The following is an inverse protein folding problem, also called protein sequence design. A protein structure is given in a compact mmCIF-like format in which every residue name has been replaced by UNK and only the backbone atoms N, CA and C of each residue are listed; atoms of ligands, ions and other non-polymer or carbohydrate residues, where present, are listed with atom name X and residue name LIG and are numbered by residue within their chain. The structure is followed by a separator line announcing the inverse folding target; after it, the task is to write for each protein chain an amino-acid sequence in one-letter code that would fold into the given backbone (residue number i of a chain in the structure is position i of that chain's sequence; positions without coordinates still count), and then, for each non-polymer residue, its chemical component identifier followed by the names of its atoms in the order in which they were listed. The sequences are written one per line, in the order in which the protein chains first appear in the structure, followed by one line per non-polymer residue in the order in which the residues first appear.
data_IF_571408405457
#
_entry.id   IF_571408405457
#
_cell.length_a   1.000
_cell.length_b   1.000
_cell.length_c   1.000
_cell.angle_alpha   90.00
_cell.angle_beta   90.00
_cell.angle_gamma   90.00
#
_symmetry.space_group_name_H-M   'P 1'
#
loop_
_entity.id
_entity.type
_entity.pdbx_description
1 polymer ?
#
# COMPACT_ATOMS: atom_id res chain seq x y z
N UNK A 1 -7.38 -11.27 15.18
CA UNK A 1 -6.72 -10.26 14.67
C UNK A 1 -4.92 -11.20 14.39
N UNK A 2 -4.80 -10.71 12.95
CA UNK A 2 -3.97 -11.23 13.14
C UNK A 2 -2.29 -11.08 13.63
N UNK A 3 -2.08 -11.73 14.54
CA UNK A 3 -0.69 -10.62 15.32
C UNK A 3 0.41 -10.52 14.51
N UNK A 4 0.87 -9.33 14.93
CA UNK A 4 1.75 -9.05 13.54
C UNK A 4 2.92 -9.97 13.86
N UNK A 5 3.56 -10.34 13.13
CA UNK A 5 4.86 -11.41 12.93
C UNK A 5 6.10 -10.52 13.37
N UNK A 6 6.32 -9.73 14.02
CA UNK A 6 7.26 -8.55 13.90
C UNK A 6 7.23 -7.84 15.24
N UNK A 7 8.60 -7.10 15.48
CA UNK A 7 8.54 -6.50 17.10
C UNK A 7 7.61 -5.51 16.96
N UNK A 8 7.33 -5.24 18.15
CA UNK A 8 6.10 -4.17 18.23
C UNK A 8 6.81 -3.12 18.44
N UNK A 9 6.74 -1.76 17.58
CA UNK A 9 7.55 -0.46 17.64
C UNK A 9 7.06 0.60 17.87
N UNK A 10 6.87 1.67 19.25
CA UNK A 10 5.96 2.81 19.62
C UNK A 10 6.73 4.32 18.42
N UNK A 11 5.43 4.44 18.02
CA UNK A 11 5.97 6.20 17.26
C UNK A 11 4.89 6.89 18.01
N UNK A 12 5.12 8.56 17.62
CA UNK A 12 4.39 9.70 18.39
C UNK A 12 4.08 10.01 17.43
N UNK A 13 2.80 10.66 17.04
CA UNK A 13 2.49 11.16 15.99
C UNK A 13 2.75 12.96 16.46
N UNK A 14 3.23 13.18 14.89
CA UNK A 14 3.36 14.89 14.89
C UNK A 14 2.11 15.09 14.24
N UNK A 15 1.45 16.56 14.52
CA UNK A 15 0.66 17.33 13.98
C UNK A 15 0.72 17.55 12.70
N UNK A 16 0.01 16.98 11.55
CA UNK A 16 0.68 17.40 10.23
C UNK A 16 -0.55 17.61 9.71
N UNK A 17 -1.32 18.32 8.78
CA UNK A 17 -2.17 18.33 8.14
C UNK A 17 -2.24 17.86 6.63
N UNK A 18 -2.70 16.79 5.82
CA UNK A 18 -2.65 16.36 5.00
C UNK A 18 -4.14 17.39 4.02
N UNK A 19 -3.47 18.24 2.97
CA UNK A 19 -4.93 18.79 2.15
C UNK A 19 -4.14 18.68 1.16
N UNK A 20 -5.43 19.25 -0.02
CA UNK A 20 -5.07 19.09 -1.21
C UNK A 20 -4.04 19.89 -1.47
N UNK A 21 -3.40 19.86 -2.51
CA UNK A 21 -2.31 20.44 -3.25
C UNK A 21 -1.87 20.46 -4.43
N UNK A 22 -1.92 21.45 -5.24
CA UNK A 22 -1.95 21.41 -6.83
C UNK A 22 -0.04 22.00 -6.67
N UNK A 23 0.88 21.50 -6.80
CA UNK A 23 2.57 21.14 -7.26
C UNK A 23 2.79 21.38 -8.36
N UNK A 24 2.18 22.45 -9.00
CA UNK A 24 1.85 23.14 -10.28
C UNK A 24 2.85 21.98 -11.53
N UNK A 25 3.36 20.63 -11.32
CA UNK A 25 3.85 19.47 -12.15
C UNK A 25 3.76 18.07 -11.31
N UNK A 26 3.62 17.39 -11.95
CA UNK A 26 3.55 16.03 -11.97
C UNK A 26 4.64 15.65 -11.07
N UNK A 27 4.00 14.86 -9.26
CA UNK A 27 5.42 14.93 -8.76
C UNK A 27 6.48 13.43 -9.25
N UNK A 28 5.90 12.57 -9.36
CA UNK A 28 6.72 11.27 -10.50
C UNK A 28 7.33 11.48 -11.40
N UNK A 29 6.73 12.76 -12.39
CA UNK A 29 7.88 12.70 -13.87
C UNK A 29 7.74 14.13 -13.92
N UNK A 30 7.48 14.92 -13.37
CA UNK A 30 7.64 16.21 -13.29
C UNK A 30 6.95 17.03 -15.06
N UNK A 31 5.97 16.27 -15.45
CA UNK A 31 5.07 17.09 -16.52
C UNK A 31 4.62 17.92 -15.88
N UNK A 32 4.49 19.16 -16.31
CA UNK A 32 3.96 20.81 -16.10
C UNK A 32 2.28 20.26 -16.43
N UNK A 33 1.47 21.21 -15.23
CA UNK A 33 0.35 21.84 -15.67
C UNK A 33 -0.90 19.92 -15.45
N UNK A 34 -0.05 18.84 -14.38
CA UNK A 34 -1.08 17.79 -14.40
C UNK A 34 -2.65 18.00 -14.57
N UNK A 35 -2.96 17.04 -14.52
CA UNK A 35 -4.67 17.58 -14.85
C UNK A 35 -5.31 16.56 -13.65
N UNK A 36 -4.97 15.09 -13.41
CA UNK A 36 -5.49 14.08 -12.65
C UNK A 36 -5.64 14.50 -11.23
N UNK A 37 -6.92 13.81 -10.67
CA UNK A 37 -6.67 14.16 -9.36
C UNK A 37 -6.33 12.40 -8.76
N UNK A 38 -5.25 12.74 -8.07
CA UNK A 38 -4.89 11.60 -7.32
C UNK A 38 -4.88 10.97 -5.82
N UNK A 39 -5.53 10.11 -5.33
CA UNK A 39 -6.03 9.85 -4.31
C UNK A 39 -4.29 9.16 -3.50
N UNK A 40 -3.97 9.95 -2.42
CA UNK A 40 -3.34 9.18 -0.99
C UNK A 40 -3.70 9.05 -0.56
N UNK A 41 -3.71 7.56 0.26
CA UNK A 41 -3.68 6.42 -0.27
C UNK A 41 -4.48 6.23 -1.32
N UNK A 42 -4.75 5.48 -3.17
CA UNK A 42 -5.87 4.92 -3.46
C UNK A 42 -7.17 5.02 -2.76
N UNK A 43 -8.20 5.41 -3.53
CA UNK A 43 -9.84 5.60 -3.30
C UNK A 43 -10.13 3.95 -2.50
N UNK A 44 -9.57 3.18 -3.24
CA UNK A 44 -10.25 1.37 -2.95
C UNK A 44 -9.84 1.19 -1.51
N UNK A 45 -8.78 1.82 -0.95
CA UNK A 45 -8.12 1.33 0.42
C UNK A 45 -9.09 2.30 0.98
N UNK A 46 -9.80 3.80 0.86
CA UNK A 46 -9.78 4.82 1.88
C UNK A 46 -9.56 6.34 1.49
N UNK A 47 -8.50 6.14 0.72
CA UNK A 47 -7.77 7.18 0.65
C UNK A 47 -8.15 8.71 0.00
N UNK A 48 -8.22 10.19 0.03
CA UNK A 48 -8.52 10.97 -0.56
C UNK A 48 -7.41 11.79 -1.65
N UNK A 49 -8.34 12.55 -2.38
CA UNK A 49 -7.45 13.86 -3.16
C UNK A 49 -6.59 14.66 -2.68
N UNK A 50 -5.28 14.11 -2.62
CA UNK A 50 -4.13 14.91 -1.86
C UNK A 50 -3.87 15.94 -3.07
N UNK A 51 -3.54 15.45 -4.26
CA UNK A 51 -2.40 16.02 -5.23
C UNK A 51 -2.87 15.78 -6.81
N UNK A 52 -2.68 16.14 -7.46
CA UNK A 52 -2.43 16.33 -9.07
C UNK A 52 -1.27 15.41 -9.80
N UNK A 53 -1.41 14.74 -10.36
CA UNK A 53 -0.42 13.67 -11.20
C UNK A 53 -0.63 13.98 -12.84
N UNK A 54 -0.15 13.62 -13.52
CA UNK A 54 -0.60 13.22 -15.17
C UNK A 54 -1.13 12.16 -15.70
N UNK A 55 -2.18 12.07 -16.40
CA UNK A 55 -3.03 10.74 -16.55
C UNK A 55 -2.29 9.74 -16.52
N UNK A 56 -1.01 9.38 -17.56
CA UNK A 56 -0.22 8.41 -17.21
C UNK A 56 0.37 7.98 -16.28
N UNK A 57 0.85 8.51 -15.70
CA UNK A 57 1.03 8.18 -14.08
C UNK A 57 0.25 7.72 -13.43
N UNK A 58 -1.09 8.68 -13.26
CA UNK A 58 -2.64 8.03 -12.51
C UNK A 58 -2.89 6.29 -13.00
N UNK A 59 -3.20 6.25 -14.13
CA UNK A 59 -3.44 5.39 -14.93
C UNK A 59 -2.53 3.95 -14.97
N UNK A 60 -1.58 4.24 -15.20
CA UNK A 60 -0.18 3.29 -15.37
C UNK A 60 -0.40 2.53 -13.61
N UNK A 61 0.37 3.75 -12.56
CA UNK A 61 0.43 2.82 -11.36
C UNK A 61 -1.33 2.34 -10.44
N UNK A 62 -2.19 3.02 -11.20
CA UNK A 62 -3.82 2.45 -10.72
C UNK A 62 -4.25 1.57 -11.05
N UNK A 63 -3.32 0.95 -12.51
CA UNK A 63 -3.93 -0.40 -12.76
C UNK A 63 -2.77 -1.37 -12.87
N UNK A 64 -0.96 -1.18 -12.47
CA UNK A 64 -0.45 -2.21 -11.96
C UNK A 64 0.12 -2.43 -10.99
N UNK A 65 0.11 -1.38 -9.92
CA UNK A 65 0.34 -1.46 -8.92
C UNK A 65 -0.86 -2.05 -7.74
N UNK A 66 -1.89 -0.40 -7.90
CA UNK A 66 -2.72 -0.41 -6.81
C UNK A 66 -3.36 -1.65 -6.12
N UNK A 67 -4.19 -2.61 -7.27
CA UNK A 67 -4.65 -3.65 -7.03
C UNK A 67 -4.14 -5.12 -6.27
N UNK A 68 -2.78 -4.83 -6.26
CA UNK A 68 -1.59 -5.28 -5.52
C UNK A 68 -1.58 -5.24 -3.87
N UNK A 69 -1.39 -3.56 -3.71
CA UNK A 69 -1.61 -3.03 -2.43
C UNK A 69 -3.13 -2.93 -1.86
N UNK A 70 -4.18 -2.90 -2.76
CA UNK A 70 -5.20 -3.18 -2.10
C UNK A 70 -5.51 -4.45 -1.66
N UNK A 71 -5.04 -5.85 -2.29
CA UNK A 71 -5.21 -7.20 -2.13
C UNK A 71 -4.33 -7.47 -0.56
N UNK A 72 -3.57 -6.42 -0.43
CA UNK A 72 -2.61 -6.83 0.95
C UNK A 72 -3.06 -6.21 2.06
N UNK A 73 -3.43 -4.67 1.96
CA UNK A 73 -4.42 -4.03 2.74
C UNK A 73 -5.70 -5.05 3.31
N UNK A 74 -6.31 -5.56 2.66
CA UNK A 74 -7.33 -6.29 2.36
C UNK A 74 -7.55 -7.47 3.13
N UNK A 75 -6.19 -8.35 3.11
CA UNK A 75 -6.19 -9.72 3.52
C UNK A 75 -6.66 -10.61 2.66
N UNK A 76 -6.69 -10.05 1.09
CA UNK A 76 -7.28 -10.86 0.21
C UNK A 76 -6.56 -11.97 -0.75
N UNK A 77 -7.10 -12.96 -1.56
CA UNK A 77 -6.28 -14.04 -2.07
C UNK A 77 -7.17 -13.71 -3.21
N UNK A 78 -6.96 -13.21 -4.44
CA UNK A 78 -7.00 -13.13 -5.40
C UNK A 78 -7.49 -14.02 -6.54
N UNK A 79 -7.91 -13.85 -7.91
CA UNK A 79 -7.56 -14.60 -9.01
C UNK A 79 -7.68 -16.64 -8.39
N UNK A 80 -8.71 -16.59 -7.47
CA UNK A 80 -8.91 -18.43 -6.99
C UNK A 80 -9.08 -18.76 -8.07
N UNK A 81 -8.83 -20.26 -7.77
CA UNK A 81 -9.77 -21.39 -8.54
C UNK A 81 -9.75 -22.55 -7.87
N UNK A 82 -10.82 -22.72 -7.95
CA UNK A 82 -11.46 -24.11 -7.31
C UNK A 82 -11.41 -25.58 -8.26
N UNK A 83 -11.13 -26.82 -7.80
CA UNK A 83 -11.91 -27.75 -8.35
C UNK A 83 -12.05 -28.76 -7.33
N UNK A 84 -13.24 -29.76 -7.72
CA UNK A 84 -13.97 -30.97 -6.59
C UNK A 84 -14.18 -32.21 -7.49
N UNK A 85 -14.08 -33.11 -6.76
CA UNK A 85 -14.24 -34.22 -7.41
C UNK A 85 -15.93 -34.78 -8.53
N UNK A 86 -16.39 -33.62 -8.19
CA UNK A 86 -17.94 -34.17 -9.14
C UNK A 86 -17.76 -32.88 -10.26
N UNK A 87 -17.30 -31.55 -10.21
CA UNK A 87 -17.08 -30.38 -11.46
C UNK A 87 -15.57 -31.12 -12.18
N UNK A 88 -15.90 -31.16 -13.36
CA UNK A 88 -14.72 -31.29 -14.13
C UNK A 88 -13.76 -30.12 -14.42
N UNK A 89 -12.78 -30.27 -14.19
CA UNK A 89 -11.89 -29.08 -14.10
C UNK A 89 -11.41 -27.70 -13.26
N UNK A 90 -10.54 -27.03 -13.35
CA UNK A 90 -10.69 -26.10 -12.53
C UNK A 90 -11.95 -24.64 -12.83
N UNK A 91 -12.06 -24.50 -11.50
CA UNK A 91 -13.50 -23.48 -12.13
C UNK A 91 -13.24 -21.32 -11.20
N UNK A 92 -13.14 -20.85 -11.71
CA UNK A 92 -12.47 -19.49 -10.99
C UNK A 92 -14.06 -18.96 -10.01
N UNK A 93 -13.26 -18.83 -8.59
CA UNK A 93 -13.78 -18.66 -7.51
C UNK A 93 -13.51 -17.26 -7.55
N UNK A 94 -13.17 -16.62 -8.15
CA UNK A 94 -12.94 -14.51 -7.93
C UNK A 94 -11.88 -14.24 -6.78
N UNK A 95 -12.07 -13.78 -5.55
CA UNK A 95 -11.38 -13.28 -4.75
C UNK A 95 -12.10 -13.80 -3.31
N UNK A 96 -11.06 -14.26 -2.21
CA UNK A 96 -11.68 -14.69 -0.82
C UNK A 96 -10.91 -13.12 -0.40
N UNK A 97 -11.60 -12.82 1.06
CA UNK A 97 -11.08 -12.37 1.90
C UNK A 97 -10.57 -13.33 2.74
N UNK A 98 -9.07 -13.12 3.28
CA UNK A 98 -9.15 -13.84 4.78
C UNK A 98 -9.46 -13.06 5.97
N UNK A 99 -9.92 -13.86 6.88
CA UNK A 99 -10.24 -13.21 8.50
C UNK A 99 -9.91 -14.25 9.41
N UNK A 100 -9.22 -13.95 10.75
CA UNK A 100 -8.78 -15.09 11.41
C UNK A 100 -10.21 -14.91 12.52
N UNK A 101 -10.46 -16.05 12.84
CA UNK A 101 -11.75 -15.96 13.92
C UNK A 101 -11.27 -15.88 15.69
N UNK A 102 -11.85 -16.16 16.50
CA UNK A 102 -11.41 -15.83 18.30
C UNK A 102 -10.47 -17.31 18.26
N UNK A 103 -10.89 -18.35 17.50
CA UNK A 103 -9.97 -19.53 17.42
C UNK A 103 -8.86 -19.83 16.97
N UNK A 104 -8.79 -18.88 16.43
CA UNK A 104 -7.23 -19.09 15.63
C UNK A 104 -7.15 -19.77 14.48
N UNK A 105 -9.21 -20.34 14.01
CA UNK A 105 -8.79 -20.85 12.33
C UNK A 105 -9.17 -19.20 11.53
N UNK A 106 -9.22 -19.56 10.38
CA UNK A 106 -9.71 -18.77 8.92
C UNK A 106 -10.90 -19.10 8.53
N UNK A 107 -11.54 -17.59 8.19
CA UNK A 107 -12.95 -17.84 7.66
C UNK A 107 -12.81 -16.72 6.43
N UNK A 108 -13.11 -17.40 4.73
CA UNK A 108 -12.78 -17.21 3.55
C UNK A 108 -13.76 -16.75 3.44
N UNK A 109 -14.20 -15.28 2.91
CA UNK A 109 -15.28 -14.56 2.36
C UNK A 109 -15.28 -14.48 0.51
N UNK A 110 -16.10 -15.30 0.44
CA UNK A 110 -15.89 -15.04 -1.22
C UNK A 110 -16.06 -13.86 -1.58
N UNK A 111 -16.00 -12.60 -2.59
CA UNK A 111 -16.75 -11.57 -2.98
C UNK A 111 -16.24 -11.54 -4.96
N UNK A 112 -16.95 -10.24 -5.14
CA UNK A 112 -16.47 -10.59 -7.23
C UNK A 112 -17.33 -11.42 -7.42
N UNK A 113 -17.51 -11.75 -8.80
CA UNK A 113 -17.82 -12.47 -9.75
C UNK A 113 -17.11 -14.27 -9.42
N UNK A 114 -17.77 -14.95 -10.16
CA UNK A 114 -17.67 -16.82 -9.88
C UNK A 114 -18.28 -17.59 -11.11
N UNK A 115 -17.75 -18.71 -11.18
CA UNK A 115 -18.62 -19.58 -12.44
C UNK A 115 -19.03 -20.24 -11.11
N UNK A 116 -20.83 -20.63 -11.75
CA UNK A 116 -21.92 -21.14 -10.91
C UNK A 116 -21.36 -22.44 -10.46
N UNK A 117 -20.95 -22.66 -11.22
CA UNK A 117 -20.04 -24.34 -10.61
C UNK A 117 -19.32 -24.29 -9.41
N UNK A 118 -18.87 -23.28 -8.71
CA UNK A 118 -18.12 -22.90 -7.48
C UNK A 118 -19.00 -23.29 -6.21
N UNK A 119 -20.85 -22.66 -6.18
CA UNK A 119 -21.36 -23.19 -5.31
C UNK A 119 -21.69 -25.05 -5.25
N UNK A 120 -21.53 -25.65 -6.51
CA UNK A 120 -21.49 -26.96 -6.73
C UNK A 120 -20.58 -27.58 -5.52
N UNK A 121 -18.67 -27.39 -5.93
CA UNK A 121 -17.63 -27.46 -5.24
C UNK A 121 -17.48 -27.52 -3.95
N UNK A 122 -18.47 -26.30 -3.57
CA UNK A 122 -18.11 -26.00 -2.05
C UNK A 122 -19.14 -26.77 -1.32
N UNK A 123 -20.56 -26.95 -1.88
CA UNK A 123 -22.04 -27.78 -1.08
C UNK A 123 -21.73 -29.07 -1.05
N UNK A 124 -21.05 -29.46 -1.79
CA UNK A 124 -21.12 -31.47 -1.53
C UNK A 124 -19.78 -31.90 -0.49
N UNK A 125 -19.74 -31.12 -0.17
CA UNK A 125 -19.06 -31.36 1.71
C UNK A 125 -18.04 -33.00 1.43
N UNK A 126 -17.51 -32.64 0.22
CA UNK A 126 -15.79 -33.47 -0.14
C UNK A 126 -14.65 -32.49 -0.23
N UNK A 127 -13.56 -33.03 -0.15
CA UNK A 127 -12.33 -31.92 -0.08
C UNK A 127 -12.38 -31.80 -1.71
N UNK A 128 -11.95 -30.47 -1.83
CA UNK A 128 -11.93 -29.47 -3.00
C UNK A 128 -10.47 -28.84 -3.07
N UNK A 129 -9.75 -28.49 -3.70
CA UNK A 129 -8.60 -28.17 -4.14
C UNK A 129 -8.75 -26.78 -4.76
N UNK A 130 -7.92 -25.57 -3.63
CA UNK A 130 -7.75 -24.34 -3.99
C UNK A 130 -6.34 -24.00 -4.70
N UNK A 131 -6.49 -23.43 -5.92
CA UNK A 131 -5.14 -22.89 -6.16
C UNK A 131 -5.23 -21.19 -6.38
N UNK A 132 -4.21 -20.31 -6.20
CA UNK A 132 -4.06 -18.95 -5.90
C UNK A 132 -2.73 -18.55 -6.40
N UNK A 133 -2.33 -16.97 -7.06
CA UNK A 133 -1.16 -17.03 -7.05
C UNK A 133 -0.71 -16.52 -6.14
N UNK A 134 0.26 -16.34 -5.44
CA UNK A 134 0.91 -15.75 -4.35
C UNK A 134 1.10 -14.21 -5.03
N UNK A 135 0.57 -13.68 -3.28
CA UNK A 135 0.94 -12.19 -3.01
C UNK A 135 2.31 -11.61 -3.90
N UNK A 136 1.90 -10.68 -4.82
CA UNK A 136 3.23 -10.00 -5.42
C UNK A 136 3.75 -8.67 -4.72
N UNK A 137 4.38 -9.16 -3.25
CA UNK A 137 4.54 -8.11 -2.78
C UNK A 137 5.76 -6.87 -3.21
N UNK A 138 6.23 -7.39 -4.29
CA UNK A 138 7.03 -6.50 -4.85
C UNK A 138 6.42 -5.25 -5.34
N UNK A 139 5.38 -5.57 -5.84
CA UNK A 139 4.35 -4.69 -6.79
C UNK A 139 3.70 -3.75 -5.53
N UNK A 140 2.89 -4.28 -4.87
CA UNK A 140 2.40 -3.68 -3.14
C UNK A 140 3.43 -2.99 -2.83
N UNK A 141 4.72 -3.16 -2.40
CA UNK A 141 5.75 -2.23 -1.86
C UNK A 141 6.07 -0.64 -3.12
N UNK A 142 5.99 -1.51 -3.98
CA UNK A 142 6.11 -0.11 -4.95
C UNK A 142 4.97 1.19 -4.67
N UNK A 143 3.54 0.52 -4.94
CA UNK A 143 2.52 1.43 -4.73
C UNK A 143 2.32 1.88 -3.18
N UNK A 144 2.63 0.98 -2.00
CA UNK A 144 2.84 1.72 -0.96
C UNK A 144 4.25 2.98 -1.03
N UNK A 145 5.39 3.04 -1.60
CA UNK A 145 5.83 3.48 -1.82
C UNK A 145 5.95 4.87 -2.44
N UNK A 146 5.10 4.49 -3.85
CA UNK A 146 4.39 5.92 -4.35
C UNK A 146 3.22 6.61 -3.56
N UNK A 147 2.65 5.85 -2.62
CA UNK A 147 2.02 6.35 -1.77
C UNK A 147 2.47 7.25 -0.80
N UNK A 148 3.27 6.94 -0.14
CA UNK A 148 4.37 7.46 0.59
C UNK A 148 5.42 8.88 0.15
N UNK A 149 5.20 8.95 -0.78
CA UNK A 149 6.11 9.70 -1.47
C UNK A 149 5.27 10.74 -2.17
N UNK A 150 4.32 10.63 -2.95
CA UNK A 150 3.25 11.78 -2.63
C UNK A 150 2.39 12.48 -1.54
N UNK A 151 2.45 11.49 -0.54
CA UNK A 151 1.97 12.24 1.21
C UNK A 151 3.31 13.49 1.30
N UNK A 152 4.52 12.79 1.18
CA UNK A 152 5.77 14.16 1.49
C UNK A 152 5.62 15.19 0.56
N UNK A 153 5.54 14.82 -0.52
CA UNK A 153 5.27 16.56 -1.63
C UNK A 153 4.18 17.04 -1.16
N UNK A 154 2.82 16.60 -0.98
CA UNK A 154 2.05 16.77 -0.07
C UNK A 154 2.50 17.83 0.86
N UNK A 155 3.12 17.12 1.75
CA UNK A 155 3.83 17.70 3.30
C UNK A 155 4.89 18.57 3.22
N UNK A 156 5.59 18.97 2.20
CA UNK A 156 6.60 19.43 2.36
C UNK A 156 6.25 20.62 1.55
N UNK A 157 4.91 20.69 0.50
CA UNK A 157 4.50 21.50 -0.44
C UNK A 157 5.14 21.57 -1.57
N UNK A 158 5.83 20.85 -1.85
CA UNK A 158 6.65 21.18 -3.09
C UNK A 158 7.66 20.21 -3.87
N UNK A 159 7.48 19.55 -4.82
CA UNK A 159 8.06 18.63 -5.40
C UNK A 159 9.71 18.45 -5.19
N UNK A 160 10.00 17.86 -4.01
CA UNK A 160 11.17 17.88 -4.00
C UNK A 160 12.49 17.60 -4.87
N UNK A 161 13.53 17.99 -5.04
CA UNK A 161 14.56 18.16 -6.17
C UNK A 161 16.08 17.28 -5.62
N UNK A 162 15.99 17.05 -4.17
CA UNK A 162 17.21 16.00 -3.65
C UNK A 162 17.69 14.87 -4.58
N UNK A 163 19.20 14.31 -4.37
CA UNK A 163 19.24 12.89 -4.89
C UNK A 163 18.14 12.42 -4.26
N UNK A 164 18.24 12.15 -3.47
CA UNK A 164 17.09 10.87 -3.25
C UNK A 164 16.06 11.09 -3.71
N UNK A 165 15.40 12.28 -3.79
CA UNK A 165 14.14 12.03 -4.31
C UNK A 165 14.21 11.69 -6.01
N UNK A 166 15.02 12.41 -6.81
CA UNK A 166 15.53 12.22 -7.88
C UNK A 166 15.54 10.50 -8.09
N UNK A 167 16.40 9.75 -7.52
CA UNK A 167 16.24 8.00 -7.30
C UNK A 167 15.81 7.49 -7.06
N UNK A 168 14.22 8.09 -6.43
CA UNK A 168 13.45 7.31 -6.03
C UNK A 168 12.21 7.80 -6.79
N UNK A 169 12.38 9.12 -7.81
CA UNK A 169 11.22 9.20 -9.04
C UNK A 169 11.74 8.20 -9.87
N UNK A 170 13.49 8.35 -10.34
CA UNK A 170 13.53 7.27 -11.41
C UNK A 170 13.10 5.43 -11.25
N UNK A 171 13.11 4.99 -10.04
CA UNK A 171 12.34 3.91 -9.79
C UNK A 171 11.29 3.60 -9.46
N UNK A 172 10.31 4.99 -9.46
CA UNK A 172 8.91 5.16 -9.87
C UNK A 172 9.03 4.86 -11.48
N UNK A 173 9.28 5.77 -12.25
CA UNK A 173 9.41 5.91 -13.50
C UNK A 173 9.62 4.50 -14.09
N UNK A 174 10.95 3.71 -14.14
CA UNK A 174 10.99 2.58 -14.28
C UNK A 174 10.31 1.49 -14.02
N UNK A 175 9.93 1.62 -12.92
CA UNK A 175 8.56 0.27 -12.87
C UNK A 175 6.87 0.60 -13.28
N UNK A 176 7.04 2.43 -13.48
CA UNK A 176 5.75 2.43 -14.15
C UNK A 176 6.09 1.95 -15.57
N UNK A 177 7.21 2.47 -16.09
CA UNK A 177 7.00 1.87 -17.76
C UNK A 177 7.25 0.66 -18.20
N UNK A 178 7.86 -0.56 -17.22
CA UNK A 178 7.83 -1.71 -17.53
C UNK A 178 6.55 -2.19 -17.45
N UNK A 179 7.06 -3.87 -18.69
CA UNK A 179 5.73 -3.93 -19.21
C UNK A 179 4.94 -4.58 -18.25
N UNK A 180 3.77 -4.82 -17.82
CA UNK A 180 2.49 -5.81 -16.76
C UNK A 180 3.34 -7.05 -16.53
N UNK A 181 3.77 -7.89 -17.55
CA UNK A 181 4.22 -9.22 -17.35
C UNK A 181 6.15 -9.08 -16.90
N UNK A 182 6.71 -8.40 -16.83
CA UNK A 182 7.80 -8.11 -16.18
C UNK A 182 7.62 -8.59 -14.83
N UNK A 183 8.74 -9.18 -14.84
CA UNK A 183 9.06 -9.48 -13.02
C UNK A 183 10.07 -8.38 -12.26
N UNK A 184 9.46 -7.84 -11.13
CA UNK A 184 10.56 -6.30 -10.70
C UNK A 184 11.00 -7.05 -9.67
N UNK A 185 11.55 -6.25 -9.54
CA UNK A 185 12.88 -6.74 -8.16
C UNK A 185 13.25 -5.05 -7.65
N UNK A 186 12.55 -4.75 -6.25
CA UNK A 186 13.27 -3.91 -5.59
C UNK A 186 14.84 -3.61 -5.47
N UNK A 187 15.04 -2.51 -5.86
CA UNK A 187 16.73 -1.91 -5.78
C UNK A 187 16.79 -1.59 -4.39
N UNK A 188 18.23 -1.59 -4.00
CA UNK A 188 18.49 -1.19 -2.50
C UNK A 188 17.93 -0.12 -1.67
N UNK A 189 17.44 1.07 -2.79
CA UNK A 189 16.56 2.33 -2.77
C UNK A 189 15.38 1.88 -1.71
N UNK A 190 14.64 1.12 -2.66
CA UNK A 190 13.13 0.92 -2.28
C UNK A 190 12.80 0.01 -1.20
N UNK A 191 13.93 -0.98 -1.43
CA UNK A 191 14.40 -2.43 0.06
C UNK A 191 14.68 -1.48 1.40
N UNK A 192 15.47 0.06 1.39
CA UNK A 192 15.10 0.58 2.37
C UNK A 192 14.36 1.30 3.40
N UNK A 193 13.25 1.69 2.21
CA UNK A 193 11.75 2.01 2.92
C UNK A 193 11.01 0.87 3.51
N UNK A 194 10.80 0.95 4.51
CA UNK A 194 10.26 -0.65 5.45
C UNK A 194 8.32 0.09 4.91
N UNK A 195 7.45 -1.02 4.77
CA UNK A 195 6.44 -0.71 4.38
C UNK A 195 5.82 -2.40 5.79
N UNK A 196 5.18 -1.95 6.46
CA UNK A 196 4.75 -2.42 7.70
C UNK A 196 2.67 -2.04 7.70
N UNK A 197 2.50 -3.63 7.84
CA UNK A 197 0.77 -3.60 8.32
C UNK A 197 0.68 -4.02 9.48
N UNK A 198 -0.36 -2.76 10.16
CA UNK A 198 -1.14 -2.63 11.55
C UNK A 198 -1.79 -3.37 11.63
N UNK A 199 -2.48 -4.34 13.07
CA UNK A 199 -3.71 -4.76 12.99
C UNK A 199 -5.29 -3.82 13.36
N UNK A 200 -4.50 -3.02 13.44
CA UNK A 200 -5.69 -1.62 13.97
C UNK A 200 -7.19 -1.61 12.97
N UNK A 201 -8.23 -0.91 13.68
CA UNK A 201 -9.18 -0.59 13.11
C UNK A 201 -8.72 0.34 11.89
N UNK A 202 -9.33 0.17 10.63
CA UNK A 202 -9.58 1.51 9.77
C UNK A 202 -10.00 2.67 10.37
N UNK A 203 -9.07 3.85 9.72
CA UNK A 203 -9.60 4.83 9.99
C UNK A 203 -9.30 5.59 8.61
N UNK A 204 -10.68 5.43 6.98
CA UNK A 204 -10.48 5.86 5.92
C UNK A 204 -9.74 7.39 6.25
N UNK A 205 -8.91 7.53 4.80
CA UNK A 205 -8.49 9.27 4.66
C UNK A 205 -7.48 9.71 5.66
N UNK A 206 -7.55 9.03 7.03
CA UNK A 206 -6.27 9.38 8.26
C UNK A 206 -4.93 8.94 7.37
N UNK A 207 -4.39 10.11 7.60
CA UNK A 207 -2.59 10.24 6.95
C UNK A 207 -2.20 11.04 8.49
N UNK A 208 -1.31 10.03 9.30
CA UNK A 208 -0.23 10.12 10.34
C UNK A 208 1.37 10.46 9.92
N UNK A 209 1.80 11.50 10.19
CA UNK A 209 3.62 11.44 10.09
C UNK A 209 3.59 11.13 11.76
N UNK A 210 4.25 10.12 11.87
CA UNK A 210 5.03 9.90 12.85
C UNK A 210 6.65 9.66 13.00
N UNK A 211 7.08 10.19 14.51
CA UNK A 211 8.56 9.59 14.68
C UNK A 211 8.39 8.79 15.53
N UNK A 212 9.21 7.79 14.92
CA UNK A 212 9.74 6.81 16.15
C UNK A 212 11.35 6.98 17.07
N UNK A 213 11.13 7.13 18.34
CA UNK A 213 11.60 7.16 19.03
C UNK A 213 12.81 5.88 19.35
N UNK A 214 13.51 6.11 18.49
CA UNK A 214 14.73 5.35 19.02
C UNK A 214 15.23 5.27 20.37
N UNK A 215 16.21 3.89 20.71
CA UNK A 215 17.06 4.07 22.12
C UNK A 215 17.92 4.96 21.69
N UNK A 216 18.39 5.14 20.73
CA UNK A 216 19.65 6.16 20.70
C UNK A 216 18.94 7.33 19.81
N UNK A 217 19.71 8.04 20.96
CA UNK A 217 19.39 9.73 20.08
C UNK A 217 20.03 9.74 18.85
N UNK A 218 20.68 9.51 17.86
CA UNK A 218 21.15 10.07 16.99
C UNK A 218 20.55 10.14 15.05
N UNK A 219 19.27 10.08 15.39
CA UNK A 219 18.69 10.20 14.08
C UNK A 219 17.02 9.78 14.38
N UNK A 220 16.25 10.62 13.96
CA UNK A 220 14.59 10.53 14.19
C UNK A 220 14.13 9.62 13.05
N UNK A 221 13.23 8.61 13.20
CA UNK A 221 12.79 7.58 12.22
C UNK A 221 11.65 8.17 11.83
N UNK A 222 11.31 8.82 10.36
CA UNK A 222 9.78 9.50 10.36
C UNK A 222 9.03 8.41 9.59
N UNK A 223 7.84 8.03 9.82
CA UNK A 223 7.01 7.01 9.01
C UNK A 223 5.40 7.54 8.97
N UNK A 224 5.26 7.47 7.79
CA UNK A 224 3.79 7.55 7.51
C UNK A 224 2.79 6.64 7.38
N UNK A 225 2.20 6.80 8.58
CA UNK A 225 0.58 5.94 8.45
C UNK A 225 -0.21 5.82 7.82
N UNK A 226 -0.72 5.26 7.19
CA UNK A 226 -1.86 5.28 6.33
C UNK A 226 -3.18 4.88 6.72
N UNK A 227 -4.33 5.42 7.20
CA UNK A 227 -5.63 4.60 7.63
C UNK A 227 -5.37 3.71 8.92
N UNK A 228 -4.53 3.82 9.39
CA UNK A 228 -4.22 3.27 10.75
C UNK A 228 -3.86 1.65 10.29
N UNK A 229 -3.77 1.34 9.06
CA UNK A 229 -3.77 -0.15 8.51
C UNK A 229 -2.37 -0.56 8.17
N UNK A 230 -1.54 0.24 7.41
CA UNK A 230 -0.37 0.51 7.29
C UNK A 230 0.42 1.54 6.86
N UNK A 231 1.66 1.24 7.48
CA UNK A 231 2.78 2.53 7.39
C UNK A 231 4.07 2.17 6.53
N UNK A 232 4.92 3.20 6.06
CA UNK A 232 5.58 3.26 5.39
C UNK A 232 6.94 4.36 5.81
N UNK A 233 7.92 4.02 5.58
CA UNK A 233 9.41 5.03 6.02
C UNK A 233 9.21 6.25 5.32
N UNK A 234 9.42 7.06 6.04
CA UNK A 234 9.45 8.79 5.14
C UNK A 234 10.53 8.65 4.14
N UNK A 235 10.16 8.36 2.76
CA UNK A 235 10.84 8.30 1.89
C UNK A 235 11.84 8.72 1.37
N UNK A 236 11.88 10.28 1.56
CA UNK A 236 13.06 11.09 1.30
C UNK A 236 14.25 11.79 2.54
N UNK A 237 14.72 12.64 1.96
CA UNK A 237 16.14 13.01 3.45
C UNK A 237 15.09 12.70 4.73
N UNK A 238 16.06 13.03 6.01
CA UNK A 238 15.31 13.46 7.26
C UNK A 238 15.09 14.91 7.19
N UNK A 239 13.46 14.90 7.64
CA UNK A 239 13.10 16.06 8.02
C UNK A 239 13.94 16.88 9.10
N UNK A 240 14.50 18.08 8.56
CA UNK A 240 15.88 18.86 10.00
C UNK A 240 14.56 19.91 10.49
N UNK A 241 14.84 20.02 11.90
CA UNK A 241 14.22 20.81 12.41
C UNK A 241 13.04 21.02 13.13
N UNK A 242 12.99 19.11 13.14
CA UNK A 242 11.35 19.11 14.45
C UNK A 242 12.47 18.50 15.69
N UNK A 243 12.45 20.33 16.71
CA UNK A 243 12.44 19.86 17.75
C UNK A 243 11.27 19.48 18.83
N UNK A 244 11.42 17.78 19.23
CA UNK A 244 9.96 17.41 20.29
C UNK A 244 10.10 17.80 21.31
N UNK A 245 8.77 19.14 21.21
CA UNK A 245 8.63 19.68 22.38
C UNK A 245 8.08 18.86 23.39
N UNK A 246 9.16 18.22 24.34
CA UNK A 246 8.62 17.52 25.41
C UNK A 246 7.11 17.92 25.95
N UNK A 247 6.97 17.84 26.16
CA UNK A 247 5.19 18.15 26.76
C UNK A 247 5.34 17.90 28.64
N UNK A 248 5.87 19.32 29.24
CA UNK A 248 5.85 18.94 30.35
C UNK A 248 4.90 17.85 31.55
N UNK A 249 5.94 17.56 32.20
CA UNK A 249 5.18 16.37 32.96
C UNK A 249 3.94 16.66 33.75
#
# INVERSE_FOLDING_TARGET
MPRPGGDETTCRATPVTFEFMDLGTCPICLTASPSSREHVPPHSIGGNVLTLTCERCNNEFGSKFEPHLQGWYENSIGKVKLSGAEVHGRRFAGEYLVRENAAGGFILFQQGSADAAVDQILQNGGSFEMTYPQADTTRTHIAAVKTAYLAACVTMRVVPNSPRAEALRAELLAARDAPRSQRLTLSPLMKSIRVARSAAEPAPSEIVLMFEQGTDQTSPRFVLSFNRVFAVDWPLEPITGFHVLERPA
#
